data_IF_410431685323
#
_entry.id   IF_410431685323
#
_cell.length_a   1.000
_cell.length_b   1.000
_cell.length_c   1.000
_cell.angle_alpha   90.00
_cell.angle_beta   90.00
_cell.angle_gamma   90.00
#
_symmetry.space_group_name_H-M   'P 1'
#
loop_
_entity.id
_entity.type
_entity.pdbx_description
1 polymer ?
#
# COMPACT_ATOMS: atom_id res chain seq x y z
N UNK A 1 -47.75 27.90 -11.49
CA UNK A 1 -47.53 28.09 -12.58
C UNK A 1 -46.28 27.13 -12.19
N UNK A 2 -45.99 26.17 -12.85
CA UNK A 2 -44.73 25.22 -13.13
C UNK A 2 -44.00 25.99 -14.24
N UNK A 3 -42.80 26.39 -14.06
CA UNK A 3 -41.29 26.44 -15.42
C UNK A 3 -41.09 25.03 -15.14
N UNK A 4 -40.96 24.37 -16.45
CA UNK A 4 -40.11 23.36 -16.93
C UNK A 4 -38.92 24.18 -16.89
N UNK A 5 -38.21 23.08 -16.79
CA UNK A 5 -36.22 23.09 -17.42
C UNK A 5 -36.84 23.01 -18.74
N UNK A 6 -36.13 23.79 -19.83
CA UNK A 6 -35.36 23.63 -20.71
C UNK A 6 -34.85 22.84 -21.18
N UNK A 7 -35.03 22.69 -22.46
CA UNK A 7 -34.04 21.10 -22.77
C UNK A 7 -32.29 21.60 -23.18
N UNK A 8 -32.24 22.95 -22.93
CA UNK A 8 -31.18 23.56 -23.25
C UNK A 8 -30.32 23.58 -22.17
N UNK A 9 -30.72 24.03 -20.92
CA UNK A 9 -30.22 24.16 -19.90
C UNK A 9 -29.40 22.52 -19.21
N UNK A 10 -30.35 21.71 -19.45
CA UNK A 10 -29.96 20.41 -19.26
C UNK A 10 -28.98 19.92 -20.13
N UNK A 11 -28.74 20.06 -21.39
CA UNK A 11 -27.87 19.92 -22.54
C UNK A 11 -26.70 20.39 -22.07
N UNK A 12 -26.67 21.71 -21.49
CA UNK A 12 -25.09 22.76 -21.23
C UNK A 12 -24.60 21.75 -20.12
N UNK A 13 -26.00 21.30 -18.64
CA UNK A 13 -25.01 20.89 -17.75
C UNK A 13 -24.44 19.45 -18.20
N UNK A 14 -24.65 18.80 -18.65
CA UNK A 14 -24.40 17.26 -19.08
C UNK A 14 -22.69 17.44 -20.04
N UNK A 15 -22.71 18.68 -20.95
CA UNK A 15 -21.80 18.98 -22.00
C UNK A 15 -20.60 19.49 -21.11
N UNK A 16 -20.81 20.46 -19.68
CA UNK A 16 -19.57 20.44 -19.00
C UNK A 16 -19.27 19.32 -18.21
N UNK A 17 -20.31 18.53 -17.28
CA UNK A 17 -19.66 17.32 -16.70
C UNK A 17 -18.61 16.65 -17.81
N UNK A 18 -19.17 16.22 -19.08
CA UNK A 18 -18.54 15.92 -19.51
C UNK A 18 -17.01 16.21 -20.14
N UNK A 19 -16.94 17.04 -20.25
CA UNK A 19 -15.60 18.23 -20.17
C UNK A 19 -14.68 17.73 -19.34
N UNK A 20 -15.25 18.17 -17.96
CA UNK A 20 -14.60 18.08 -16.61
C UNK A 20 -14.47 16.51 -16.26
N UNK A 21 -14.98 15.46 -16.69
CA UNK A 21 -14.74 14.24 -16.25
C UNK A 21 -13.82 13.61 -17.38
N UNK A 22 -13.66 14.12 -18.54
CA UNK A 22 -13.02 13.36 -19.28
C UNK A 22 -11.38 13.68 -19.36
N UNK A 23 -11.53 15.26 -18.42
CA UNK A 23 -9.94 15.44 -17.61
C UNK A 23 -9.69 15.13 -16.03
N UNK A 24 -10.68 14.55 -15.39
CA UNK A 24 -10.79 14.04 -14.45
C UNK A 24 -10.46 12.81 -14.38
N UNK A 25 -10.52 12.25 -15.23
CA UNK A 25 -10.60 10.30 -15.39
C UNK A 25 -8.97 9.98 -15.20
N UNK A 26 -8.51 10.41 -16.39
CA UNK A 26 -6.99 10.39 -16.67
C UNK A 26 -5.96 10.76 -15.39
N UNK A 27 -6.23 11.50 -14.95
CA UNK A 27 -5.79 12.24 -13.16
C UNK A 27 -5.86 11.68 -12.63
N UNK A 28 -7.41 10.94 -12.34
CA UNK A 28 -7.28 9.83 -11.13
C UNK A 28 -6.69 8.90 -10.98
N UNK A 29 -6.68 8.05 -12.21
CA UNK A 29 -6.00 7.29 -12.66
C UNK A 29 -3.97 7.18 -11.99
N UNK A 30 -3.29 8.28 -12.47
CA UNK A 30 -2.35 8.30 -12.02
C UNK A 30 -2.11 9.35 -10.81
N UNK A 31 -2.95 9.92 -9.75
CA UNK A 31 -2.82 9.98 -8.66
C UNK A 31 -3.08 8.83 -7.67
N UNK A 32 -4.07 7.65 -8.07
CA UNK A 32 -4.15 6.56 -7.24
C UNK A 32 -2.82 5.63 -7.40
N UNK A 33 -2.02 5.83 -8.74
CA UNK A 33 -0.82 4.77 -8.47
C UNK A 33 0.30 5.93 -7.70
N UNK A 34 0.18 6.67 -7.71
CA UNK A 34 1.05 8.01 -6.80
C UNK A 34 0.57 7.51 -5.48
N UNK A 35 -0.64 7.51 -4.99
CA UNK A 35 -1.07 7.28 -3.90
C UNK A 35 -0.23 5.63 -3.50
N UNK A 36 -0.58 4.94 -3.87
CA UNK A 36 0.31 3.60 -4.23
C UNK A 36 1.21 3.67 -3.54
N UNK A 37 2.36 4.07 -4.40
CA UNK A 37 3.83 3.98 -4.45
C UNK A 37 4.14 4.67 -3.53
N UNK A 38 3.51 6.03 -2.91
CA UNK A 38 3.65 6.71 -2.07
C UNK A 38 3.40 5.94 -0.30
N UNK A 39 2.24 4.86 -0.25
CA UNK A 39 2.11 4.23 0.79
C UNK A 39 3.20 3.06 1.23
N UNK A 40 3.72 2.53 -0.39
CA UNK A 40 4.32 1.45 -0.71
C UNK A 40 6.37 2.39 -0.18
N UNK A 41 6.36 3.20 -0.23
CA UNK A 41 7.94 3.63 0.32
C UNK A 41 7.71 3.95 1.84
N UNK A 42 6.61 4.40 2.29
CA UNK A 42 6.27 4.59 3.60
C UNK A 42 6.37 3.35 4.15
N UNK A 43 6.44 2.32 3.91
CA UNK A 43 6.30 1.27 4.10
C UNK A 43 7.60 0.49 4.59
N UNK A 44 8.25 0.42 3.75
CA UNK A 44 10.23 0.56 3.25
C UNK A 44 10.64 1.43 4.01
N UNK A 45 10.57 2.53 4.42
CA UNK A 45 11.14 3.55 5.08
C UNK A 45 10.82 2.97 6.32
N UNK A 46 9.60 2.48 7.23
CA UNK A 46 9.54 1.79 8.41
C UNK A 46 10.43 1.00 8.21
N UNK A 47 10.21 -0.29 7.36
CA UNK A 47 11.03 -1.36 7.81
C UNK A 47 12.65 -0.84 7.76
N UNK A 48 12.95 0.06 7.06
CA UNK A 48 14.26 0.03 6.84
C UNK A 48 14.86 0.81 8.27
N UNK A 49 13.89 1.84 8.54
CA UNK A 49 14.43 2.40 10.52
C UNK A 49 14.35 1.32 11.32
N UNK A 50 13.22 0.16 11.28
CA UNK A 50 13.11 -0.74 12.28
C UNK A 50 14.49 -1.58 12.34
N UNK A 51 15.26 -2.00 10.99
CA UNK A 51 15.79 -2.72 10.91
C UNK A 51 17.20 -2.12 11.33
N UNK A 52 17.42 -0.56 10.80
CA UNK A 52 18.32 0.02 11.69
C UNK A 52 18.32 0.14 13.22
N UNK A 53 16.82 0.57 13.69
CA UNK A 53 17.16 0.46 15.15
C UNK A 53 17.10 -0.69 16.01
N UNK A 54 17.10 -2.28 15.20
CA UNK A 54 17.33 -3.20 16.06
C UNK A 54 18.92 -3.41 15.97
N UNK A 55 19.49 -2.96 14.84
CA UNK A 55 20.61 -3.33 14.53
C UNK A 55 21.75 -2.62 15.95
N UNK A 56 21.13 -1.28 16.20
CA UNK A 56 21.29 -0.39 16.96
C UNK A 56 21.54 -0.65 18.46
N UNK A 57 20.62 -1.67 18.40
CA UNK A 57 20.36 -2.69 19.73
C UNK A 57 21.22 -3.41 20.41
N UNK A 58 21.46 -4.34 18.94
CA UNK A 58 21.82 -5.78 18.84
C UNK A 58 23.38 -5.56 18.61
N UNK A 59 24.32 -5.28 19.27
CA UNK A 59 25.86 -5.06 18.92
C UNK A 59 26.15 -5.13 17.07
N UNK A 60 25.21 -4.12 16.39
CA UNK A 60 25.40 -3.82 15.12
C UNK A 60 24.89 -5.02 13.71
N UNK A 61 24.72 -5.92 14.68
CA UNK A 61 23.95 -7.02 13.58
C UNK A 61 22.70 -7.00 13.31
N UNK A 62 22.13 -7.14 11.95
CA UNK A 62 21.33 -6.92 11.33
C UNK A 62 20.08 -8.46 11.27
N UNK A 63 18.88 -7.92 11.45
CA UNK A 63 17.93 -8.96 11.49
C UNK A 63 18.62 -10.31 10.54
N UNK A 64 18.24 -11.80 11.41
CA UNK A 64 19.05 -12.66 10.26
C UNK A 64 17.38 -13.46 10.10
N UNK A 65 17.34 -13.48 8.60
CA UNK A 65 15.96 -14.46 8.19
C UNK A 65 16.47 -15.74 7.70
N UNK A 66 17.06 -16.35 8.54
CA UNK A 66 17.43 -17.79 8.41
C UNK A 66 16.76 -18.48 8.79
N UNK A 67 15.80 -19.15 7.60
CA UNK A 67 14.41 -20.30 8.12
C UNK A 67 15.01 -21.45 8.30
N UNK A 68 15.11 -22.49 9.08
CA UNK A 68 15.66 -23.40 9.89
C UNK A 68 14.85 -25.13 9.22
N UNK A 69 15.18 -24.52 7.47
CA UNK A 69 14.39 -25.39 6.69
C UNK A 69 14.72 -25.62 5.55
N UNK A 70 14.30 -26.37 4.29
CA UNK A 70 14.52 -26.77 2.80
C UNK A 70 14.02 -25.51 2.05
N UNK A 71 14.78 -24.70 1.76
CA UNK A 71 14.05 -23.52 0.45
C UNK A 71 13.56 -24.31 -0.44
N UNK A 72 12.06 -24.75 -0.18
CA UNK A 72 10.98 -24.49 -1.17
C UNK A 72 9.76 -23.85 -1.22
N UNK A 73 9.23 -23.24 -1.93
CA UNK A 73 8.14 -22.38 -2.16
C UNK A 73 6.84 -23.13 -1.16
N UNK A 74 6.61 -24.48 -0.22
CA UNK A 74 5.77 -25.21 0.17
C UNK A 74 6.06 -25.76 1.08
N UNK A 75 6.63 -24.87 2.09
CA UNK A 75 7.08 -25.21 3.58
C UNK A 75 5.93 -24.92 4.44
N UNK A 76 4.57 -26.06 4.82
CA UNK A 76 4.02 -26.24 5.90
C UNK A 76 3.77 -25.15 6.92
N UNK A 77 2.37 -25.51 6.64
CA UNK A 77 1.70 -24.91 7.95
C UNK A 77 1.64 -25.10 9.66
N UNK A 78 2.51 -26.22 9.54
CA UNK A 78 3.19 -27.09 10.92
C UNK A 78 4.44 -26.63 11.75
N UNK A 79 5.22 -25.72 10.34
CA UNK A 79 6.47 -25.17 11.13
C UNK A 79 5.95 -23.98 11.59
N UNK A 80 5.80 -24.04 13.16
CA UNK A 80 5.69 -22.87 14.49
C UNK A 80 7.24 -22.35 14.59
N UNK A 81 7.52 -21.27 13.58
CA UNK A 81 8.51 -20.23 12.98
C UNK A 81 9.29 -20.12 14.71
N UNK A 82 8.31 -20.10 15.89
CA UNK A 82 8.72 -19.61 17.33
C UNK A 82 9.27 -21.14 18.15
N UNK A 83 9.17 -21.89 17.60
CA UNK A 83 9.19 -23.26 18.55
C UNK A 83 10.57 -23.50 18.86
N UNK A 84 10.73 -23.37 20.38
CA UNK A 84 11.93 -23.34 21.38
C UNK A 84 13.21 -22.69 21.24
N UNK A 85 13.16 -21.84 21.47
CA UNK A 85 14.22 -20.98 22.12
C UNK A 85 14.18 -20.61 23.65
N UNK A 86 15.36 -21.07 24.36
CA UNK A 86 15.09 -21.12 25.81
C UNK A 86 14.57 -19.52 26.28
N UNK A 87 13.36 -19.76 26.93
CA UNK A 87 12.76 -18.57 27.95
C UNK A 87 13.99 -18.41 28.97
N UNK A 88 14.53 -17.34 29.20
CA UNK A 88 15.09 -15.96 29.59
C UNK A 88 15.34 -16.95 31.20
N UNK A 89 17.01 -17.38 31.66
CA UNK A 89 17.24 -17.14 32.55
C UNK A 89 17.47 -15.72 33.32
#
# INVERSE_FOLDING_TARGET
>A
MKRGFTLIELLVVIAIIAILAAILFPVFAQAREQARSTSCLSNTKQIGLSVKMYAQDWDEEYPNGTYPGPRNWEVNLDVDPYGAGPMLD
#
